data_IF_088032805764
#
_entry.id   IF_088032805764
#
_cell.length_a   1.000
_cell.length_b   1.000
_cell.length_c   1.000
_cell.angle_alpha   90.00
_cell.angle_beta   90.00
_cell.angle_gamma   90.00
#
_symmetry.space_group_name_H-M   'P 1'
#
loop_
_entity.id
_entity.type
_entity.pdbx_description
1 polymer ?
#
# COMPACT_ATOMS: atom_id res chain seq x y z
N UNK A 1 5.06 -13.79 -26.29
CA UNK A 1 5.69 -13.66 -24.99
C UNK A 1 6.74 -14.74 -24.83
N UNK A 2 6.58 -15.99 -24.76
CA UNK A 2 7.65 -16.86 -24.43
C UNK A 2 9.27 -16.61 -25.11
N UNK A 3 9.30 -16.41 -26.66
CA UNK A 3 10.52 -15.76 -27.11
C UNK A 3 11.33 -14.63 -26.53
N UNK A 4 10.59 -13.75 -25.81
CA UNK A 4 11.52 -12.63 -25.37
C UNK A 4 11.39 -12.95 -24.04
N UNK A 5 10.80 -14.04 -23.13
CA UNK A 5 11.47 -14.55 -21.73
C UNK A 5 12.56 -14.89 -22.03
N UNK A 6 13.09 -15.98 -23.35
CA UNK A 6 13.90 -17.38 -23.38
C UNK A 6 14.99 -16.27 -23.67
N UNK A 7 14.80 -14.94 -24.44
CA UNK A 7 15.97 -14.46 -25.07
C UNK A 7 16.22 -13.52 -23.63
N UNK A 8 15.38 -13.04 -22.81
CA UNK A 8 16.23 -12.21 -21.57
C UNK A 8 16.68 -13.46 -20.59
N UNK A 9 16.16 -14.72 -20.00
CA UNK A 9 16.52 -15.72 -19.43
C UNK A 9 18.45 -16.08 -20.07
N UNK A 10 18.41 -15.71 -21.11
CA UNK A 10 19.74 -16.00 -21.85
C UNK A 10 20.65 -15.08 -22.08
N UNK A 11 20.49 -13.85 -21.41
CA UNK A 11 21.43 -12.40 -21.14
C UNK A 11 21.57 -12.40 -20.01
N UNK A 12 20.57 -12.74 -18.83
CA UNK A 12 20.33 -12.39 -17.50
C UNK A 12 20.39 -13.88 -16.64
N UNK A 13 20.89 -13.60 -15.61
CA UNK A 13 21.02 -14.93 -14.78
C UNK A 13 19.36 -15.31 -14.53
N UNK A 14 19.12 -16.39 -14.53
CA UNK A 14 17.69 -17.25 -14.36
C UNK A 14 17.03 -16.60 -13.40
N UNK A 15 17.26 -16.41 -11.97
CA UNK A 15 17.12 -15.73 -11.26
C UNK A 15 16.81 -14.41 -10.91
N UNK A 16 17.28 -13.23 -11.65
CA UNK A 16 16.94 -12.32 -12.48
C UNK A 16 15.24 -12.34 -12.78
N UNK A 17 14.83 -13.03 -13.40
CA UNK A 17 13.41 -12.86 -13.79
C UNK A 17 12.61 -13.74 -13.40
N UNK A 18 11.01 -12.67 -13.50
CA UNK A 18 10.38 -13.05 -12.45
C UNK A 18 9.17 -12.51 -12.81
N UNK A 19 7.68 -13.18 -12.60
CA UNK A 19 6.48 -12.13 -12.68
C UNK A 19 5.92 -11.97 -11.27
N UNK A 20 4.97 -11.08 -11.06
CA UNK A 20 4.15 -10.96 -9.91
C UNK A 20 2.94 -11.68 -9.76
N UNK A 21 2.34 -12.42 -8.97
CA UNK A 21 1.15 -12.89 -8.57
C UNK A 21 0.48 -12.48 -7.56
N UNK A 22 -0.65 -12.11 -7.09
CA UNK A 22 -1.80 -11.98 -5.60
C UNK A 22 -1.47 -12.89 -4.88
N UNK A 23 -1.31 -12.64 -3.73
CA UNK A 23 -1.14 -13.67 -2.31
C UNK A 23 -2.30 -13.12 -1.89
N UNK A 24 -3.02 -14.19 -1.03
CA UNK A 24 -3.84 -14.00 -0.13
C UNK A 24 -3.51 -13.50 1.13
N UNK A 25 -3.53 -12.14 1.55
CA UNK A 25 -3.06 -11.43 2.60
C UNK A 25 -3.46 -10.11 2.54
N UNK A 26 -4.26 -9.72 3.82
CA UNK A 26 -4.86 -8.68 3.42
C UNK A 26 -3.66 -7.06 4.24
N UNK A 27 -2.80 -7.62 3.87
CA UNK A 27 -1.71 -6.71 4.56
C UNK A 27 -1.09 -6.43 2.89
N UNK A 28 -1.10 -4.94 2.77
CA UNK A 28 -0.78 -4.59 1.49
C UNK A 28 0.88 -4.64 1.04
N UNK A 29 1.71 -4.65 2.15
CA UNK A 29 3.14 -5.46 1.53
C UNK A 29 3.44 -6.61 1.46
N UNK A 30 2.12 -7.37 1.63
CA UNK A 30 2.12 -9.21 1.72
C UNK A 30 1.08 -9.38 0.62
N UNK A 31 0.77 -8.18 -0.24
CA UNK A 31 -0.29 -8.75 -1.31
C UNK A 31 0.20 -9.58 -2.52
N UNK A 32 1.19 -9.21 -2.83
CA UNK A 32 1.65 -9.71 -3.62
C UNK A 32 3.06 -10.57 -3.72
N UNK A 33 3.22 -11.79 -4.60
CA UNK A 33 4.41 -12.69 -4.55
C UNK A 33 5.35 -12.84 -5.89
N UNK A 34 6.96 -12.99 -5.92
CA UNK A 34 7.25 -13.59 -6.75
C UNK A 34 6.69 -14.82 -7.24
N UNK A 35 6.89 -15.19 -8.68
CA UNK A 35 6.10 -16.10 -9.11
C UNK A 35 7.14 -16.43 -10.66
N UNK A 36 7.01 -18.15 -10.86
CA UNK A 36 7.38 -18.11 -12.13
C UNK A 36 7.23 -16.56 -13.63
N UNK A 37 8.03 -16.51 -14.28
CA UNK A 37 8.23 -15.87 -15.46
C UNK A 37 6.97 -15.65 -16.27
N UNK A 38 6.56 -16.87 -16.52
CA UNK A 38 4.68 -17.26 -17.67
C UNK A 38 3.98 -17.66 -16.39
N UNK A 39 3.83 -17.56 -15.21
CA UNK A 39 2.85 -18.12 -14.63
C UNK A 39 1.63 -17.12 -15.28
N UNK A 40 0.75 -17.17 -14.88
CA UNK A 40 -0.53 -16.31 -15.67
C UNK A 40 -1.49 -16.56 -13.92
N UNK A 41 -1.47 -15.84 -13.41
CA UNK A 41 -1.85 -15.68 -12.18
C UNK A 41 -3.28 -15.15 -12.51
N UNK A 42 -4.15 -15.52 -12.18
CA UNK A 42 -5.23 -14.81 -11.60
C UNK A 42 -5.72 -13.30 -10.61
N UNK A 43 -5.81 -12.12 -11.38
CA UNK A 43 -5.79 -11.08 -10.46
C UNK A 43 -7.50 -10.62 -10.39
N UNK A 44 -7.31 -10.47 -8.65
CA UNK A 44 -9.30 -9.88 -8.04
C UNK A 44 -8.90 -8.81 -7.96
N UNK A 45 -9.25 -8.09 -8.89
CA UNK A 45 -9.61 -6.75 -8.61
C UNK A 45 -10.98 -6.28 -8.26
N UNK A 46 -10.95 -5.71 -6.51
CA UNK A 46 -12.17 -4.78 -5.99
C UNK A 46 -12.28 -3.04 -6.34
N UNK A 47 -13.35 -3.20 -6.61
CA UNK A 47 -13.62 -1.86 -7.12
C UNK A 47 -13.24 -0.93 -5.86
N UNK A 48 -14.31 -1.41 -4.75
CA UNK A 48 -14.37 -0.97 -3.40
C UNK A 48 -13.28 -0.61 -2.76
N UNK A 49 -12.49 -1.49 -3.51
CA UNK A 49 -10.85 -1.31 -2.32
C UNK A 49 -9.47 -0.95 -3.29
N UNK A 50 -9.92 -0.07 -3.95
CA UNK A 50 -8.48 -0.40 -5.15
C UNK A 50 -7.35 -0.39 -4.20
N UNK A 51 -6.18 -0.84 -4.89
CA UNK A 51 -4.69 -0.55 -4.44
C UNK A 51 -4.31 -0.01 -5.37
N UNK A 52 -3.09 0.99 -4.70
CA UNK A 52 -2.31 1.95 -5.35
C UNK A 52 -1.39 1.54 -6.30
N UNK A 53 -1.25 2.23 -7.16
CA UNK A 53 -0.58 1.77 -8.70
C UNK A 53 1.09 1.41 -7.93
N UNK A 54 1.59 2.37 -7.15
CA UNK A 54 3.00 2.29 -6.85
C UNK A 54 2.73 2.44 -5.29
N UNK A 55 3.47 1.24 -4.53
CA UNK A 55 3.73 1.17 -3.48
C UNK A 55 4.64 1.38 -2.77
N UNK A 56 5.27 2.25 -1.99
CA UNK A 56 6.11 2.82 -0.84
C UNK A 56 6.81 1.24 -0.02
N UNK A 57 8.25 1.17 -0.69
CA UNK A 57 8.60 -0.09 0.24
C UNK A 57 8.80 0.00 1.84
N UNK A 58 8.76 1.56 2.16
CA UNK A 58 8.52 1.64 3.50
C UNK A 58 7.46 3.24 3.54
N UNK A 59 6.43 2.95 3.94
CA UNK A 59 5.69 4.27 4.78
C UNK A 59 6.41 5.37 5.01
N UNK A 60 6.85 6.40 4.50
CA UNK A 60 6.94 7.50 4.75
C UNK A 60 6.08 8.44 5.73
N UNK A 61 6.73 9.42 6.73
CA UNK A 61 5.98 9.86 7.41
C UNK A 61 5.43 11.05 6.85
N UNK A 62 3.95 11.55 7.11
CA UNK A 62 3.75 12.45 6.77
C UNK A 62 3.07 13.44 7.91
N UNK A 63 2.93 15.19 7.78
CA UNK A 63 2.50 15.85 8.84
C UNK A 63 0.72 15.89 8.25
N UNK A 64 0.17 15.35 9.45
CA UNK A 64 -1.94 15.97 8.76
C UNK A 64 -2.29 16.73 9.69
N UNK A 65 -3.11 17.90 8.93
CA UNK A 65 -4.18 18.35 10.04
C UNK A 65 -5.56 18.30 9.53
N UNK A 66 -6.06 17.47 10.46
CA UNK A 66 -7.46 16.91 10.34
C UNK A 66 -8.52 17.65 11.14
N UNK A 67 -9.84 17.85 11.05
CA UNK A 67 -10.45 18.39 11.42
C UNK A 67 -10.80 17.83 13.11
N UNK A 68 -11.21 16.57 12.89
CA UNK A 68 -11.48 15.43 14.01
C UNK A 68 -10.03 14.91 14.21
N UNK A 69 -9.96 14.16 15.74
CA UNK A 69 -8.96 13.19 15.50
C UNK A 69 -8.96 12.00 15.10
N UNK A 70 -10.61 11.74 14.34
CA UNK A 70 -11.07 10.63 13.55
C UNK A 70 -11.07 10.94 12.38
N UNK A 71 -11.20 12.11 11.67
CA UNK A 71 -11.62 12.60 10.28
C UNK A 71 -10.18 12.27 9.41
N UNK A 72 -10.45 12.16 8.23
CA UNK A 72 -9.68 12.64 7.20
C UNK A 72 -8.69 12.97 6.99
N UNK A 73 -7.35 13.71 6.65
CA UNK A 73 -6.43 14.75 6.35
C UNK A 73 -7.52 15.65 5.91
N UNK A 74 -7.79 17.14 6.40
CA UNK A 74 -7.62 18.07 5.37
C UNK A 74 -6.99 18.52 4.48
N UNK A 75 -5.49 18.59 5.08
CA UNK A 75 -4.49 19.01 4.46
C UNK A 75 -2.81 17.84 5.31
N UNK A 76 -2.65 17.59 4.15
CA UNK A 76 -0.84 17.00 4.65
C UNK A 76 0.61 17.72 4.18
N UNK A 77 1.68 17.56 4.73
CA UNK A 77 3.02 17.91 4.29
C UNK A 77 3.64 16.00 3.84
N UNK A 78 4.06 16.46 2.81
CA UNK A 78 4.94 15.35 2.19
C UNK A 78 5.78 15.63 1.37
N UNK A 79 7.36 15.42 1.87
CA UNK A 79 8.54 15.52 1.29
C UNK A 79 8.97 17.24 0.84
N UNK A 80 8.00 17.88 1.85
CA UNK A 80 8.16 19.63 1.77
C UNK A 80 6.91 20.14 1.06
N UNK A 81 6.22 18.96 0.21
CA UNK A 81 5.01 19.86 -0.42
C UNK A 81 3.93 19.62 0.76
N UNK A 82 2.97 20.98 0.21
CA UNK A 82 1.46 20.71 1.15
C UNK A 82 0.61 20.55 -0.24
N UNK A 83 -0.14 19.22 0.50
CA UNK A 83 -0.90 18.53 -0.58
C UNK A 83 -2.42 19.01 0.55
N UNK A 84 -3.75 19.79 -0.30
CA UNK A 84 -4.50 20.34 0.57
C UNK A 84 -5.49 18.95 -0.36
N UNK A 85 -6.65 18.80 0.68
CA UNK A 85 -7.53 17.41 0.51
C UNK A 85 -8.47 17.93 -0.43
N UNK A 86 -8.86 17.72 -1.24
CA UNK A 86 -10.33 17.80 -1.69
C UNK A 86 -11.65 16.71 -1.90
N UNK A 87 -11.08 16.05 -1.19
CA UNK A 87 -11.66 14.06 -1.24
C UNK A 87 -10.86 13.33 -0.58
N UNK A 88 -11.84 12.65 -0.23
CA UNK A 88 -11.29 11.81 1.04
C UNK A 88 -12.49 10.22 0.88
N UNK A 89 -11.63 9.26 0.99
CA UNK A 89 -12.42 7.49 1.44
C UNK A 89 -11.68 7.04 2.15
N UNK A 90 -12.77 6.15 2.82
CA UNK A 90 -12.24 5.52 4.25
C UNK A 90 -12.90 5.61 5.67
N UNK A 91 -12.57 4.86 6.43
CA UNK A 91 -11.12 3.99 7.07
C UNK A 91 -11.78 3.07 6.08
N UNK A 92 -10.14 2.42 5.47
CA UNK A 92 -10.34 0.93 5.20
C UNK A 92 -9.41 0.43 6.40
N UNK A 93 -9.73 -0.20 7.34
CA UNK A 93 -9.89 -0.50 8.52
C UNK A 93 -8.61 -1.93 8.21
N UNK A 94 -7.48 -2.07 8.38
CA UNK A 94 -6.47 -3.31 8.29
C UNK A 94 -5.55 -3.77 9.24
N UNK A 95 -6.15 -4.84 9.91
CA UNK A 95 -5.37 -5.38 11.17
C UNK A 95 -4.35 -6.29 10.89
N UNK A 96 -3.93 -6.88 12.04
CA UNK A 96 -2.46 -7.38 11.84
C UNK A 96 -3.14 -8.66 11.33
N UNK A 97 -2.43 -9.69 10.72
CA UNK A 97 -2.75 -11.12 10.32
C UNK A 97 -2.22 -11.73 12.02
N UNK A 98 -3.76 -12.06 12.60
CA UNK A 98 -3.91 -12.62 13.85
C UNK A 98 -3.30 -14.17 13.94
N UNK A 99 -3.59 -14.79 13.00
CA UNK A 99 -2.79 -16.50 12.56
C UNK A 99 -1.17 -16.30 12.84
N UNK A 100 -0.97 -14.98 12.32
CA UNK A 100 0.66 -15.06 12.12
C UNK A 100 1.76 -14.78 13.21
N UNK A 101 0.64 -14.22 14.30
CA UNK A 101 1.37 -13.57 15.47
C UNK A 101 1.57 -15.04 16.79
N UNK A 102 0.66 -15.90 16.16
CA UNK A 102 0.79 -17.18 17.27
C UNK A 102 1.92 -18.14 16.53
N UNK A 103 2.43 -17.55 15.04
CA UNK A 103 3.69 -18.46 14.07
C UNK A 103 4.99 -17.92 15.11
N UNK A 104 4.65 -16.47 16.09
CA UNK A 104 6.27 -15.70 16.09
C UNK A 104 6.69 -14.50 14.66
N UNK A 105 5.80 -14.64 14.12
CA UNK A 105 6.26 -13.77 12.97
C UNK A 105 5.69 -12.48 12.81
N UNK A 106 5.39 -11.84 14.04
CA UNK A 106 5.00 -10.32 14.66
C UNK A 106 6.12 -9.52 14.27
N UNK A 107 5.46 -8.12 13.27
CA UNK A 107 6.52 -6.87 13.08
C UNK A 107 5.60 -6.00 13.37
N UNK A 108 6.50 -4.86 12.28
CA UNK A 108 5.42 -3.44 12.66
C UNK A 108 4.19 -3.23 12.26
N UNK A 109 3.94 -4.37 11.32
CA UNK A 109 2.61 -4.51 10.76
C UNK A 109 1.34 -5.04 11.78
N UNK A 110 1.88 -5.21 13.03
CA UNK A 110 1.01 -5.49 13.77
C UNK A 110 -0.12 -4.66 14.39
N UNK A 111 0.05 -3.50 14.08
CA UNK A 111 -0.80 -2.25 14.70
C UNK A 111 -1.80 -2.09 13.57
N UNK A 112 -3.11 -1.74 14.31
CA UNK A 112 -4.15 -1.83 13.07
C UNK A 112 -3.95 -0.56 12.65
N UNK A 113 -4.23 -0.39 11.25
CA UNK A 113 -4.26 1.05 10.05
C UNK A 113 -5.37 1.12 9.44
N UNK A 114 -5.35 2.09 9.82
CA UNK A 114 -7.07 2.67 9.29
C UNK A 114 -6.38 3.71 8.04
N UNK A 115 -6.40 3.46 6.89
CA UNK A 115 -6.31 3.61 5.58
C UNK A 115 -7.22 4.27 4.85
N UNK A 116 -6.71 6.15 3.97
CA UNK A 116 -7.66 6.52 3.86
C UNK A 116 -7.06 6.81 2.20
N UNK A 117 -8.04 7.02 1.27
CA UNK A 117 -7.57 7.62 -0.07
C UNK A 117 -7.96 8.70 -0.12
N UNK A 118 -6.83 9.42 -0.48
CA UNK A 118 -7.05 10.84 -0.47
C UNK A 118 -6.56 11.66 -1.96
N UNK A 119 -8.04 12.73 -2.35
CA UNK A 119 -7.30 13.22 -3.59
C UNK A 119 -7.14 14.83 -3.21
N UNK A 120 -5.69 15.36 -3.74
CA UNK A 120 -5.28 16.96 -3.45
C UNK A 120 -6.03 17.59 -4.59
N UNK A 121 -5.87 18.88 -4.56
CA UNK A 121 -6.25 20.10 -5.17
C UNK A 121 -5.95 20.06 -6.41
N UNK A 122 -4.61 19.28 -6.54
CA UNK A 122 -3.74 19.52 -7.73
C UNK A 122 -4.46 18.11 -8.42
N UNK A 123 -4.99 17.23 -8.11
CA UNK A 123 -5.51 15.68 -8.99
C UNK A 123 -4.68 14.89 -8.59
N UNK A 124 -3.82 15.17 -7.35
CA UNK A 124 -2.72 13.84 -6.76
C UNK A 124 -3.26 13.19 -5.85
N UNK A 125 -3.12 11.54 -6.36
CA UNK A 125 -4.41 10.83 -5.06
C UNK A 125 -3.35 9.54 -4.59
N UNK A 126 -3.40 9.88 -3.37
CA UNK A 126 -2.38 8.75 -2.15
C UNK A 126 -2.95 7.79 -1.58
N UNK A 127 -2.59 7.19 -1.52
CA UNK A 127 -3.17 6.19 0.05
C UNK A 127 -2.25 6.33 1.33
N UNK A 128 -2.93 7.01 2.34
CA UNK A 128 -2.15 7.15 3.72
C UNK A 128 -2.93 6.45 4.68
N UNK A 129 -2.45 6.36 5.91
CA UNK A 129 -3.07 5.49 7.08
C UNK A 129 -2.38 6.33 8.41
N UNK A 130 -2.84 6.04 9.17
CA UNK A 130 -2.63 6.27 10.98
C UNK A 130 -2.94 5.12 11.38
N UNK A 131 -1.43 5.28 12.65
CA UNK A 131 -1.72 4.29 13.38
C UNK A 131 -1.69 4.75 15.01
N UNK A 132 -2.46 4.14 16.23
CA UNK A 132 -2.15 4.66 17.24
C UNK A 132 -3.80 5.53 17.39
N UNK A 133 -4.62 5.28 17.29
CA UNK A 133 -6.15 5.75 17.40
C UNK A 133 -6.52 6.50 18.27
N UNK A 134 -6.04 6.23 19.86
CA UNK A 134 -6.23 6.31 20.74
C UNK A 134 -5.43 7.57 21.28
N UNK A 135 -4.31 7.78 20.73
CA UNK A 135 -3.23 8.79 21.30
C UNK A 135 -2.45 9.07 20.32
N UNK A 136 -2.39 10.75 20.39
CA UNK A 136 -1.87 10.93 19.08
C UNK A 136 -1.61 10.19 17.66
N UNK A 137 -2.15 10.23 16.82
CA UNK A 137 -2.04 9.62 15.64
C UNK A 137 -1.24 9.49 14.83
N UNK A 138 -0.06 8.77 14.57
CA UNK A 138 1.17 8.83 13.51
C UNK A 138 0.55 8.68 12.18
N UNK A 139 0.45 9.54 11.07
CA UNK A 139 0.34 9.12 10.19
C UNK A 139 1.66 9.11 8.75
N UNK A 140 1.12 8.21 8.07
CA UNK A 140 2.13 7.84 6.80
C UNK A 140 1.47 7.95 5.40
N UNK A 141 2.53 7.55 4.31
CA UNK A 141 2.06 7.75 2.94
C UNK A 141 2.69 6.64 2.61
N UNK A 142 1.51 5.73 1.75
CA UNK A 142 1.85 4.51 1.92
C UNK A 142 2.34 4.00 -0.02
N UNK A 143 1.17 4.67 -0.66
CA UNK A 143 1.29 4.49 -2.07
C UNK A 143 0.40 5.70 -2.67
N UNK A 144 0.77 5.52 -4.58
CA UNK A 144 0.18 6.49 -5.15
C UNK A 144 -0.59 5.45 -6.02
N UNK A 145 -1.89 6.11 -6.94
CA UNK A 145 -2.57 6.09 -7.45
C UNK A 145 -2.71 6.49 -9.02
N UNK A 146 -1.77 7.49 -8.96
CA UNK A 146 -1.58 8.02 -10.30
C UNK A 146 -1.92 9.45 -10.39
#
# INVERSE_FOLDING_TARGET
MAALVDTLANRLSPDRLWGVAPRSSHIPERAVARVAPLAAPHWVDDPARPRPIRLLDRPEPIEVTALLPDDPPLQFRWRGALHRVRAAAGPERIAAEWWRRSAGLAGQSDLLRDYYRVEDAAGGRFWVFRVGLDRAPRWFLHGLFG
#
